data_IF_169799369398
#
_entry.id   IF_169799369398
#
_cell.length_a   1.000
_cell.length_b   1.000
_cell.length_c   1.000
_cell.angle_alpha   90.00
_cell.angle_beta   90.00
_cell.angle_gamma   90.00
#
_symmetry.space_group_name_H-M   'P 1'
#
loop_
_entity.id
_entity.type
_entity.pdbx_description
1 polymer ?
#
# COMPACT_ATOMS: atom_id res chain seq x y z
N UNK A 1 -57.78 60.84 -24.42
CA UNK A 1 -58.45 59.42 -25.49
C UNK A 1 -57.56 58.79 -26.51
N UNK A 2 -56.80 57.96 -26.41
CA UNK A 2 -56.89 56.79 -27.41
C UNK A 2 -56.04 56.16 -27.32
N UNK A 3 -56.51 54.44 -26.74
CA UNK A 3 -55.85 53.14 -26.73
C UNK A 3 -54.83 52.77 -27.66
N UNK A 4 -53.70 52.32 -27.39
CA UNK A 4 -53.86 50.55 -27.73
C UNK A 4 -52.70 49.62 -27.07
N UNK A 5 -52.67 48.84 -26.91
CA UNK A 5 -52.34 47.28 -26.79
C UNK A 5 -50.49 47.28 -25.87
N UNK A 6 -50.98 46.44 -24.75
CA UNK A 6 -50.02 45.23 -24.30
C UNK A 6 -49.34 44.13 -24.96
N UNK A 7 -47.54 44.50 -25.00
CA UNK A 7 -47.77 42.82 -25.33
C UNK A 7 -46.62 42.57 -23.72
N UNK A 8 -46.65 42.31 -22.96
CA UNK A 8 -45.72 41.98 -21.87
C UNK A 8 -44.60 40.61 -22.42
N UNK A 9 -43.84 41.01 -22.02
CA UNK A 9 -42.84 39.89 -22.95
C UNK A 9 -41.65 39.41 -21.66
N UNK A 10 -42.69 38.87 -20.66
CA UNK A 10 -41.79 37.46 -20.15
C UNK A 10 -40.92 36.95 -20.25
N UNK A 11 -39.42 37.40 -20.71
CA UNK A 11 -38.09 36.94 -20.95
C UNK A 11 -37.74 35.66 -19.51
N UNK A 12 -37.79 34.26 -19.69
CA UNK A 12 -37.38 33.93 -18.19
C UNK A 12 -36.19 32.99 -19.34
N UNK A 13 -35.00 34.00 -18.90
CA UNK A 13 -33.89 32.75 -19.27
C UNK A 13 -33.27 32.20 -17.60
N UNK A 14 -34.08 30.42 -17.74
CA UNK A 14 -33.74 29.90 -17.17
C UNK A 14 -31.95 29.87 -17.54
N UNK A 15 -30.88 30.22 -16.70
CA UNK A 15 -29.79 29.21 -16.55
C UNK A 15 -29.70 28.16 -15.49
N UNK A 16 -30.26 27.13 -15.87
CA UNK A 16 -29.90 25.76 -14.88
C UNK A 16 -28.10 26.13 -14.46
N UNK A 17 -27.93 26.00 -13.44
CA UNK A 17 -26.45 25.51 -13.32
C UNK A 17 -26.41 24.09 -13.29
N UNK A 18 -25.48 24.42 -14.12
CA UNK A 18 -25.15 22.46 -14.69
C UNK A 18 -23.83 22.14 -13.51
N UNK A 19 -24.64 21.96 -12.29
CA UNK A 19 -23.15 21.40 -12.05
C UNK A 19 -22.37 20.12 -12.56
N UNK A 20 -21.54 20.42 -13.37
CA UNK A 20 -20.72 18.94 -13.80
C UNK A 20 -20.05 18.32 -12.65
N UNK A 21 -21.30 17.53 -12.97
CA UNK A 21 -20.33 16.23 -11.70
C UNK A 21 -19.79 15.27 -13.15
N UNK A 22 -18.76 15.62 -13.00
CA UNK A 22 -17.75 14.84 -13.50
C UNK A 22 -17.99 13.96 -12.34
N UNK A 23 -18.10 12.43 -12.85
CA UNK A 23 -18.26 10.95 -12.69
C UNK A 23 -16.66 10.71 -12.71
N UNK A 24 -16.07 11.45 -12.12
CA UNK A 24 -14.42 11.08 -12.25
C UNK A 24 -14.62 9.86 -10.96
N UNK A 25 -15.02 8.37 -11.48
CA UNK A 25 -14.56 7.13 -10.99
C UNK A 25 -12.90 6.91 -10.70
N UNK A 26 -12.61 7.69 -10.15
CA UNK A 26 -11.24 7.43 -10.04
C UNK A 26 -10.95 6.29 -9.52
N UNK A 27 -10.60 5.22 -10.20
CA UNK A 27 -10.38 3.73 -9.36
C UNK A 27 -8.64 4.02 -8.84
N UNK A 28 -9.48 4.12 -7.08
CA UNK A 28 -8.31 3.87 -6.35
C UNK A 28 -7.35 2.80 -6.68
N UNK A 29 -6.53 3.21 -6.35
CA UNK A 29 -5.21 1.94 -6.29
C UNK A 29 -5.46 1.32 -5.46
N UNK A 30 -4.90 -0.01 -5.47
CA UNK A 30 -4.98 -1.10 -4.25
C UNK A 30 -2.92 -0.28 -3.60
N UNK A 31 -3.08 -1.18 -2.63
CA UNK A 31 -2.07 -0.96 -1.45
C UNK A 31 -0.57 -1.34 -2.59
N UNK A 32 -0.82 -2.41 -2.94
CA UNK A 32 -0.04 -3.23 -4.19
C UNK A 32 0.54 -2.33 -5.25
N UNK A 33 -0.39 -2.34 -5.77
CA UNK A 33 0.04 -0.99 -6.81
C UNK A 33 0.21 0.02 -6.94
N UNK A 34 0.31 0.77 -5.70
CA UNK A 34 0.95 1.68 -5.44
C UNK A 34 2.17 1.93 -4.71
N UNK A 35 2.31 0.75 -3.93
CA UNK A 35 3.77 0.48 -3.65
C UNK A 35 4.81 -0.32 -4.07
N UNK A 36 4.29 -0.73 -5.61
CA UNK A 36 5.00 -1.49 -6.36
C UNK A 36 6.16 -1.20 -6.14
N UNK A 37 7.53 -2.10 -6.09
CA UNK A 37 8.96 -2.05 -6.48
C UNK A 37 9.39 -0.87 -5.72
N UNK A 38 8.72 -0.15 -4.65
CA UNK A 38 9.30 0.47 -3.38
C UNK A 38 9.89 -0.46 -2.11
N UNK A 39 11.19 -0.02 -1.91
CA UNK A 39 12.35 -0.70 -1.23
C UNK A 39 12.31 -0.30 0.62
N UNK A 40 11.70 -0.79 1.62
CA UNK A 40 11.44 -0.37 3.20
C UNK A 40 12.72 -1.56 3.93
N UNK A 41 13.02 -0.66 4.66
CA UNK A 41 14.48 -1.52 5.79
C UNK A 41 13.52 -1.80 6.91
N UNK A 42 13.67 -2.40 7.68
CA UNK A 42 13.39 -2.90 9.27
C UNK A 42 14.54 -2.34 9.49
N UNK A 43 14.44 -1.41 10.78
CA UNK A 43 15.24 -0.66 11.68
C UNK A 43 15.41 -1.27 12.90
N UNK A 44 15.54 -2.60 13.21
CA UNK A 44 15.56 -3.36 14.62
C UNK A 44 17.30 -3.18 15.35
N UNK A 45 18.09 -3.43 14.56
CA UNK A 45 19.31 -2.51 15.13
C UNK A 45 20.55 -3.32 13.96
N UNK A 46 21.84 -2.46 14.33
CA UNK A 46 23.14 -2.75 13.64
C UNK A 46 23.23 -3.85 13.29
N UNK A 47 22.92 -5.11 13.55
CA UNK A 47 23.04 -6.37 13.39
C UNK A 47 21.52 -6.91 12.89
N UNK A 48 20.83 -6.55 12.62
CA UNK A 48 19.35 -7.20 11.62
C UNK A 48 18.82 -6.27 10.90
N UNK A 49 19.96 -6.33 9.77
CA UNK A 49 18.96 -5.06 8.25
C UNK A 49 18.32 -6.11 7.56
N UNK A 50 16.88 -6.23 7.60
CA UNK A 50 16.17 -6.91 6.31
C UNK A 50 15.86 -6.03 5.69
N UNK A 51 15.09 -6.08 3.85
CA UNK A 51 14.56 -5.05 3.29
C UNK A 51 13.98 -6.10 2.79
N UNK A 52 12.37 -4.87 2.47
CA UNK A 52 11.40 -5.48 2.14
C UNK A 52 10.93 -4.84 0.87
N UNK A 53 10.71 -5.51 -0.13
CA UNK A 53 9.82 -4.70 -1.82
C UNK A 53 8.56 -5.23 -2.24
N UNK A 54 7.77 -4.55 -1.87
CA UNK A 54 6.55 -4.66 -2.65
C UNK A 54 6.52 -5.46 -3.92
N UNK A 55 5.24 -6.25 -4.39
CA UNK A 55 4.77 -6.05 -5.96
C UNK A 55 3.78 -6.33 -5.84
N UNK A 56 2.85 -5.95 -6.96
CA UNK A 56 1.80 -5.75 -7.34
C UNK A 56 1.22 -7.78 -7.72
N UNK A 57 1.38 -8.32 -7.39
CA UNK A 57 1.14 -10.17 -7.10
C UNK A 57 0.67 -10.39 -5.98
N UNK A 58 -1.04 -10.58 -5.74
CA UNK A 58 -0.97 -11.06 -4.50
C UNK A 58 -1.12 -12.16 -4.18
N UNK A 59 -0.75 -12.75 -4.96
CA UNK A 59 -0.02 -14.76 -4.75
C UNK A 59 1.35 -14.76 -4.32
N UNK A 60 1.93 -13.52 -4.80
CA UNK A 60 3.39 -13.15 -4.40
C UNK A 60 3.79 -11.78 -3.91
N UNK A 61 3.07 -10.96 -2.44
CA UNK A 61 3.07 -9.50 -2.50
C UNK A 61 4.13 -9.08 -2.74
N UNK A 62 5.04 -9.44 -1.50
CA UNK A 62 6.23 -9.02 -1.52
C UNK A 62 7.91 -10.37 -1.26
N UNK A 63 9.03 -9.55 -1.65
CA UNK A 63 10.26 -10.13 -1.21
C UNK A 63 10.50 -9.84 -0.13
N UNK A 64 11.42 -10.07 0.62
CA UNK A 64 12.46 -10.12 1.52
C UNK A 64 14.09 -10.39 1.29
N UNK A 65 14.63 -9.43 1.87
CA UNK A 65 16.61 -9.75 1.83
C UNK A 65 16.79 -9.80 3.49
N UNK A 66 16.88 -10.93 3.99
CA UNK A 66 17.87 -11.20 5.16
C UNK A 66 18.89 -11.02 5.63
N UNK A 67 19.86 -10.56 6.47
CA UNK A 67 20.91 -10.80 6.71
C UNK A 67 21.04 -11.72 7.91
N UNK A 68 21.15 -12.85 8.00
CA UNK A 68 21.60 -14.32 9.14
C UNK A 68 22.67 -13.40 9.46
N UNK A 69 22.10 -12.85 11.44
CA UNK A 69 22.67 -12.74 12.26
C UNK A 69 24.04 -11.39 12.11
N UNK A 70 23.63 -10.55 11.25
CA UNK A 70 24.65 -9.59 11.03
C UNK A 70 25.90 -9.25 9.87
N UNK A 71 25.36 -10.91 9.06
CA UNK A 71 26.30 -10.98 8.49
C UNK A 71 26.50 -10.60 7.14
N UNK A 72 27.92 -10.19 6.41
CA UNK A 72 28.43 -9.91 5.18
C UNK A 72 27.34 -10.22 3.63
N UNK A 73 26.69 -10.58 3.94
CA UNK A 73 25.47 -11.44 2.84
C UNK A 73 23.93 -11.33 3.28
N UNK A 74 23.26 -11.63 2.12
CA UNK A 74 21.74 -11.82 2.30
C UNK A 74 21.43 -12.83 1.68
N UNK A 75 20.32 -13.85 2.31
CA UNK A 75 19.34 -14.38 1.80
C UNK A 75 18.15 -13.90 1.13
N UNK A 76 17.66 -13.94 -0.39
CA UNK A 76 16.45 -13.44 -1.00
C UNK A 76 15.48 -14.77 -0.71
N UNK A 77 14.62 -14.16 -0.11
CA UNK A 77 12.90 -14.76 -0.11
C UNK A 77 11.60 -13.98 -0.93
N UNK A 78 10.81 -14.25 -1.54
CA UNK A 78 9.48 -14.32 -2.73
C UNK A 78 8.71 -14.86 -1.47
N UNK A 79 7.80 -13.90 -0.92
CA UNK A 79 7.13 -14.37 0.17
C UNK A 79 5.77 -14.56 -0.37
N UNK A 80 5.41 -16.17 -0.83
CA UNK A 80 4.17 -16.58 -1.75
C UNK A 80 3.26 -17.35 -0.92
N UNK A 81 2.13 -16.79 -0.66
CA UNK A 81 0.74 -16.89 0.03
C UNK A 81 0.94 -18.75 0.26
N UNK A 82 0.94 -19.37 -1.08
CA UNK A 82 0.52 -21.01 -0.49
C UNK A 82 1.70 -21.08 -0.12
N UNK A 83 2.70 -21.08 0.20
CA UNK A 83 3.81 -21.31 1.01
C UNK A 83 3.39 -21.38 2.63
N UNK A 84 2.48 -20.56 3.10
CA UNK A 84 2.48 -19.85 4.43
C UNK A 84 1.34 -20.14 4.73
N UNK A 85 0.08 -21.06 4.14
CA UNK A 85 -1.27 -20.93 4.03
C UNK A 85 -2.46 -19.71 4.58
N UNK A 86 -1.21 -18.78 3.43
CA UNK A 86 -2.56 -17.17 3.95
C UNK A 86 -3.04 -16.56 2.86
N UNK A 87 -3.52 -15.55 3.74
CA UNK A 87 -4.43 -14.77 2.68
C UNK A 87 -4.67 -13.37 2.85
N UNK A 88 -4.91 -12.93 1.53
CA UNK A 88 -4.92 -11.18 1.70
C UNK A 88 -6.42 -10.87 1.94
N UNK A 89 -6.15 -10.59 2.95
CA UNK A 89 -7.66 -10.20 3.79
C UNK A 89 -8.12 -8.44 3.59
N UNK A 90 -7.18 -7.86 3.04
CA UNK A 90 -7.46 -6.25 2.68
C UNK A 90 -6.42 -5.53 1.84
N UNK A 91 -6.45 -5.26 1.18
CA UNK A 91 -5.98 -4.43 0.04
C UNK A 91 -6.23 -3.41 -0.60
N UNK A 92 -6.53 -2.35 0.22
CA UNK A 92 -7.21 -0.85 -0.02
C UNK A 92 -5.93 0.35 -0.25
N UNK A 93 -6.22 1.41 -0.87
CA UNK A 93 -5.15 2.19 -0.69
C UNK A 93 -3.95 2.85 0.19
N UNK A 94 -4.60 2.50 1.68
CA UNK A 94 -3.99 2.87 2.77
C UNK A 94 -3.30 1.82 3.32
N UNK A 95 -4.01 0.19 3.43
CA UNK A 95 -3.59 -0.95 4.24
C UNK A 95 -3.30 -1.85 2.67
N UNK A 96 -2.14 -3.15 3.63
CA UNK A 96 -2.44 -4.12 3.10
C UNK A 96 -2.52 -5.35 4.57
N UNK A 97 -3.64 -5.72 4.49
CA UNK A 97 -3.96 -6.50 5.84
C UNK A 97 -3.24 -8.49 5.15
N UNK A 98 -2.48 -8.83 5.99
CA UNK A 98 -2.45 -10.67 5.73
C UNK A 98 -3.00 -11.23 6.52
N UNK A 99 -3.67 -12.09 6.52
CA UNK A 99 -4.24 -13.24 7.51
C UNK A 99 -3.50 -15.08 7.39
N UNK A 100 -2.82 -15.59 8.47
CA UNK A 100 -2.34 -16.65 8.33
C UNK A 100 -3.54 -17.41 8.76
N UNK A 101 -3.20 -18.52 8.37
CA UNK A 101 -3.97 -20.04 9.17
C UNK A 101 -4.04 -20.34 10.64
N UNK A 102 -3.24 -19.69 11.72
CA UNK A 102 -3.26 -19.50 13.00
C UNK A 102 -4.11 -18.49 13.30
N UNK A 103 -4.71 -17.36 12.28
CA UNK A 103 -5.25 -16.43 12.97
C UNK A 103 -4.63 -15.19 13.58
N UNK A 104 -3.05 -15.53 12.90
CA UNK A 104 -1.97 -13.83 13.01
C UNK A 104 -2.41 -13.38 11.64
N UNK A 105 -2.63 -12.24 11.95
CA UNK A 105 -2.49 -10.91 11.36
C UNK A 105 -1.57 -9.62 11.21
N UNK A 106 -1.00 -9.76 9.63
CA UNK A 106 0.06 -9.08 9.45
C UNK A 106 -0.53 -7.73 8.58
N UNK A 107 -0.22 -6.92 9.23
CA UNK A 107 -0.96 -5.38 8.51
C UNK A 107 0.16 -4.50 8.37
N UNK A 108 -0.31 -4.02 6.92
CA UNK A 108 1.12 -2.50 6.55
C UNK A 108 0.39 -1.67 6.23
N UNK A 109 0.87 -0.62 6.94
CA UNK A 109 0.73 1.06 6.67
C UNK A 109 1.60 2.14 6.40
N UNK A 110 1.48 2.66 5.05
CA UNK A 110 2.55 3.48 4.81
C UNK A 110 2.17 5.13 5.50
N UNK A 111 2.80 5.43 7.23
CA UNK A 111 2.61 6.80 7.42
C UNK A 111 3.92 7.99 6.76
N UNK A 112 3.92 9.01 5.88
CA UNK A 112 4.17 9.99 4.98
C UNK A 112 5.68 9.19 4.52
N UNK A 113 7.01 9.07 5.32
CA UNK A 113 8.11 8.52 4.63
C UNK A 113 8.49 7.07 5.46
N UNK A 114 7.50 6.28 5.97
CA UNK A 114 7.98 5.54 7.35
C UNK A 114 6.71 4.09 6.78
N UNK A 115 7.03 3.16 6.53
CA UNK A 115 6.09 1.83 6.91
C UNK A 115 5.75 1.34 8.39
N UNK A 116 4.37 0.87 8.64
CA UNK A 116 4.38 0.46 9.88
C UNK A 116 4.11 -0.64 9.41
N UNK A 117 4.87 -1.77 9.79
CA UNK A 117 4.34 -3.80 9.54
C UNK A 117 3.80 -3.90 11.30
N UNK A 118 2.88 -4.08 11.24
CA UNK A 118 1.61 -4.35 12.36
C UNK A 118 1.83 -5.88 12.45
N UNK A 119 2.10 -6.85 13.12
CA UNK A 119 2.33 -7.92 13.45
C UNK A 119 0.94 -8.38 14.63
N UNK A 120 -0.15 -8.70 14.62
CA UNK A 120 -0.80 -9.17 15.73
C UNK A 120 -0.48 -11.01 15.74
N UNK A 121 -0.75 -11.11 17.06
CA UNK A 121 -0.64 -12.89 16.88
C UNK A 121 -1.96 -12.93 18.01
N UNK A 122 -2.54 -14.00 17.95
CA UNK A 122 -3.63 -14.48 18.87
C UNK A 122 -3.56 -14.55 20.39
N UNK A 123 -2.42 -14.91 20.83
CA UNK A 123 -1.48 -15.52 21.72
C UNK A 123 -0.79 -14.26 22.61
N UNK A 124 -0.34 -13.66 21.58
CA UNK A 124 0.96 -12.52 22.53
C UNK A 124 0.80 -11.36 21.81
N UNK A 125 -0.42 -10.90 21.52
CA UNK A 125 -0.73 -9.30 21.34
C UNK A 125 -0.14 -9.02 20.38
N UNK A 126 0.72 -8.02 20.12
CA UNK A 126 0.67 -6.96 19.12
C UNK A 126 2.48 -6.79 19.25
N UNK A 127 2.90 -6.71 17.80
CA UNK A 127 4.30 -6.08 17.89
C UNK A 127 4.10 -5.50 16.70
N UNK A 128 4.93 -3.74 16.56
CA UNK A 128 4.94 -3.14 15.95
C UNK A 128 6.49 -2.53 15.50
N UNK A 129 6.65 -2.79 13.77
CA UNK A 129 8.08 -2.64 13.20
C UNK A 129 7.84 -1.71 12.24
N UNK A 130 8.71 -0.84 12.06
CA UNK A 130 8.78 0.75 12.13
C UNK A 130 9.80 0.30 10.89
N UNK A 131 9.74 0.50 9.40
CA UNK A 131 10.56 0.97 8.29
C UNK A 131 10.68 2.03 7.25
N UNK A 132 11.71 1.92 7.31
CA UNK A 132 12.65 3.25 6.69
C UNK A 132 12.19 3.16 5.69
N UNK A 133 12.25 3.84 4.36
CA UNK A 133 11.85 3.77 3.15
C UNK A 133 13.64 4.16 2.42
N UNK A 134 14.07 3.29 1.24
CA UNK A 134 15.33 2.81 0.99
C UNK A 134 15.25 3.60 -0.74
N UNK A 135 16.14 3.62 -1.12
CA UNK A 135 16.28 3.66 -2.70
C UNK A 135 15.83 2.50 -3.00
N UNK A 136 15.15 2.22 -4.16
CA UNK A 136 15.29 0.54 -4.82
C UNK A 136 16.39 0.08 -5.11
N UNK A 137 17.55 0.92 -6.15
CA UNK A 137 18.51 0.14 -6.31
C UNK A 137 19.49 -0.06 -5.12
N UNK A 138 19.08 -0.36 -4.15
CA UNK A 138 19.86 -0.79 -2.88
C UNK A 138 19.88 -2.25 -2.66
N UNK A 139 18.93 -2.67 -3.26
CA UNK A 139 18.66 -4.19 -3.26
C UNK A 139 19.62 -4.78 -4.30
N UNK A 140 20.16 -4.08 -5.43
CA UNK A 140 20.72 -4.51 -6.31
C UNK A 140 22.48 -4.44 -6.08
N UNK A 141 22.73 -3.75 -4.77
CA UNK A 141 24.16 -3.94 -4.48
C UNK A 141 24.40 -4.67 -3.16
N UNK A 142 23.21 -5.46 -3.01
CA UNK A 142 23.53 -6.11 -1.53
C UNK A 142 24.30 -7.72 -2.49
N UNK A 143 25.25 -8.13 -1.60
CA UNK A 143 26.15 -9.24 -1.36
C UNK A 143 25.07 -10.54 -1.12
N UNK A 144 24.67 -11.88 -1.98
CA UNK A 144 23.87 -12.70 -2.09
C UNK A 144 25.03 -13.77 -1.43
N UNK A 145 24.22 -14.48 -0.06
CA UNK A 145 24.89 -15.37 0.12
C UNK A 145 25.43 -16.60 -0.98
N UNK A 146 26.34 -17.44 -0.92
CA UNK A 146 26.86 -18.58 -1.86
C UNK A 146 25.64 -19.92 -1.30
N UNK A 147 25.19 -20.89 -1.75
CA UNK A 147 24.56 -22.17 -1.77
C UNK A 147 25.55 -22.67 -1.63
#
# INVERSE_FOLDING_TARGET
>A
MRHFYYIFLVVVFGFTITTSCSSDDDVESTFLERYEGTVWQIAVDESYSDYLMFHNDESAPFEVWSSLNGGDCYENDIFKLDDFDTTITENSEEVLEITLISGDVWLFKVEENSMVWTWKTVDSGETIFTLEKQNSEVVDDLTMCTQ
#
